data_IF_185965635689
#
_entry.id   IF_185965635689
#
_cell.length_a   1.000
_cell.length_b   1.000
_cell.length_c   1.000
_cell.angle_alpha   90.00
_cell.angle_beta   90.00
_cell.angle_gamma   90.00
#
_symmetry.space_group_name_H-M   'P 1'
#
loop_
_entity.id
_entity.type
_entity.pdbx_description
1 polymer ?
#
# COMPACT_ATOMS: atom_id res chain seq x y z
N UNK A 1 -2.05 -15.01 -22.60
CA UNK A 1 -1.26 -14.02 -21.36
C UNK A 1 -1.38 -15.22 -20.51
N UNK A 2 0.06 -14.96 -19.50
CA UNK A 2 0.13 -15.22 -18.59
C UNK A 2 -1.36 -15.20 -17.59
N UNK A 3 -1.47 -16.06 -16.55
CA UNK A 3 -2.28 -15.52 -15.41
C UNK A 3 -1.41 -14.43 -14.36
N UNK A 4 -0.21 -14.74 -14.41
CA UNK A 4 0.44 -13.21 -13.55
C UNK A 4 0.21 -12.00 -13.90
N UNK A 5 0.20 -12.14 -15.60
CA UNK A 5 0.38 -10.83 -16.22
C UNK A 5 -1.57 -10.37 -15.98
N UNK A 6 -2.31 -11.02 -15.86
CA UNK A 6 -3.32 -10.88 -15.68
C UNK A 6 -3.77 -10.76 -14.08
N UNK A 7 -3.32 -10.85 -13.30
CA UNK A 7 -3.23 -10.39 -12.02
C UNK A 7 -2.49 -8.97 -11.53
N UNK A 8 -1.29 -8.95 -12.54
CA UNK A 8 -0.71 -7.29 -12.14
C UNK A 8 -1.41 -6.42 -13.17
N UNK A 9 -2.29 -6.90 -14.18
CA UNK A 9 -3.22 -5.83 -14.44
C UNK A 9 -4.46 -5.68 -13.69
N UNK A 10 -5.21 -6.33 -12.79
CA UNK A 10 -6.19 -6.19 -12.19
C UNK A 10 -5.58 -5.62 -11.17
N UNK A 11 -4.35 -5.82 -10.36
CA UNK A 11 -4.19 -4.54 -9.33
C UNK A 11 -3.55 -3.40 -9.81
N UNK A 12 -3.08 -3.00 -10.98
CA UNK A 12 -3.25 -1.79 -11.52
C UNK A 12 -4.80 -1.10 -11.55
N UNK A 13 -5.50 -1.51 -12.26
CA UNK A 13 -7.00 -0.99 -12.61
C UNK A 13 -7.44 -0.90 -10.90
N UNK A 14 -7.10 -1.70 -9.93
CA UNK A 14 -7.52 -1.45 -8.68
C UNK A 14 -7.15 -0.40 -8.43
N UNK A 15 -5.80 0.04 -8.15
CA UNK A 15 -5.23 0.95 -7.97
C UNK A 15 -5.99 2.37 -8.28
N UNK A 16 -5.69 2.60 -10.00
CA UNK A 16 -6.26 3.36 -10.91
C UNK A 16 -7.91 3.75 -10.09
N UNK A 17 -8.59 2.77 -9.85
CA UNK A 17 -9.77 3.13 -9.46
C UNK A 17 -10.06 3.70 -8.07
N UNK A 18 -9.13 3.26 -6.98
CA UNK A 18 -8.71 3.95 -6.00
C UNK A 18 -8.30 5.75 -5.84
N UNK A 19 -7.77 5.91 -7.21
CA UNK A 19 -7.26 6.99 -6.86
C UNK A 19 -8.21 7.87 -8.08
N UNK A 20 -9.29 7.13 -8.71
CA UNK A 20 -10.72 7.78 -9.04
C UNK A 20 -11.26 8.35 -7.99
N UNK A 21 -11.67 7.49 -6.88
CA UNK A 21 -11.97 7.87 -5.88
C UNK A 21 -11.92 8.49 -4.95
N UNK A 22 -10.60 9.18 -4.30
CA UNK A 22 -9.77 9.99 -4.14
C UNK A 22 -8.77 10.68 -4.59
N UNK A 23 -8.66 11.63 -5.10
CA UNK A 23 -7.85 12.29 -5.98
C UNK A 23 -6.58 12.80 -5.57
N UNK A 24 -6.92 13.15 -3.70
CA UNK A 24 -5.77 13.25 -3.44
C UNK A 24 -4.39 11.76 -2.87
N UNK A 25 -5.20 10.81 -3.36
CA UNK A 25 -3.91 9.64 -3.21
C UNK A 25 -2.87 9.70 -4.78
N UNK A 26 -1.65 9.44 -3.82
CA UNK A 26 -0.69 9.08 -5.06
C UNK A 26 -0.96 7.69 -4.73
N UNK A 27 -0.30 7.53 -6.37
CA UNK A 27 -0.41 5.76 -7.03
C UNK A 27 0.26 4.85 -5.76
N UNK A 28 1.79 5.38 -4.76
CA UNK A 28 1.98 4.90 -3.76
C UNK A 28 0.80 4.27 -2.60
N UNK A 29 0.17 5.39 -2.51
CA UNK A 29 -0.86 5.55 -1.51
C UNK A 29 -1.77 4.64 -1.50
N UNK A 30 -2.40 4.82 -3.36
CA UNK A 30 -3.63 3.62 -3.48
C UNK A 30 -2.84 2.49 -3.54
N UNK A 31 -1.81 2.00 -4.26
CA UNK A 31 -1.01 0.94 -4.12
C UNK A 31 -0.98 0.13 -2.81
N UNK A 32 -0.51 0.91 -1.39
CA UNK A 32 -0.40 0.84 -0.19
C UNK A 32 -1.64 -0.39 0.19
N UNK A 33 -3.10 0.37 -0.23
CA UNK A 33 -4.53 0.29 0.34
C UNK A 33 -5.30 -1.11 -0.30
N UNK A 34 -4.90 -1.07 -1.56
CA UNK A 34 -5.27 -1.89 -2.24
C UNK A 34 -4.48 -3.23 -2.27
N UNK A 35 -3.02 -3.35 -2.02
CA UNK A 35 -2.63 -4.39 -1.68
C UNK A 35 -2.96 -4.81 -0.11
N UNK A 36 -3.27 -3.99 1.05
CA UNK A 36 -3.61 -4.33 2.07
C UNK A 36 -5.14 -5.63 1.77
N UNK A 37 -5.96 -4.70 1.06
CA UNK A 37 -7.00 -5.36 0.50
C UNK A 37 -7.39 -6.54 0.09
N UNK A 38 -6.14 -7.10 -0.72
CA UNK A 38 -5.67 -7.79 -1.66
C UNK A 38 -5.44 -9.20 -0.54
N UNK A 39 -4.75 -8.56 0.40
CA UNK A 39 -3.92 -8.82 1.58
C UNK A 39 -2.65 -9.85 0.76
N UNK A 40 -1.99 -9.08 -0.23
CA UNK A 40 -1.00 -9.06 -0.88
C UNK A 40 0.40 -8.42 -0.02
N UNK A 41 0.62 -7.30 0.70
CA UNK A 41 1.16 -7.33 1.44
C UNK A 41 0.44 -6.24 2.58
N UNK A 42 1.16 -6.27 3.99
CA UNK A 42 0.67 -5.90 5.18
C UNK A 42 1.62 -5.18 5.77
N UNK A 43 2.71 -4.61 5.38
CA UNK A 43 3.91 -4.44 6.07
C UNK A 43 4.12 -3.51 4.62
N UNK A 44 5.05 -2.59 5.35
CA UNK A 44 5.72 -1.74 4.10
C UNK A 44 7.39 -2.46 3.48
N UNK A 45 7.76 -3.78 4.23
CA UNK A 45 9.39 -4.25 3.38
C UNK A 45 8.48 -5.24 2.44
N UNK A 46 6.95 -5.86 3.18
CA UNK A 46 6.66 -6.53 1.68
C UNK A 46 6.23 -5.78 0.53
N UNK A 47 5.37 -5.33 0.74
CA UNK A 47 5.19 -3.92 -0.21
C UNK A 47 6.22 -3.64 -1.43
N UNK A 48 6.86 -3.02 -0.79
CA UNK A 48 8.20 -2.46 -1.33
C UNK A 48 8.95 -3.50 -2.32
N UNK A 49 8.89 -4.61 -1.73
CA UNK A 49 9.45 -6.26 -2.45
C UNK A 49 8.60 -6.13 -3.59
N UNK A 50 7.56 -6.55 -3.39
CA UNK A 50 6.31 -6.97 -4.08
C UNK A 50 6.44 -5.93 -5.82
N UNK A 51 6.00 -4.33 -5.67
CA UNK A 51 6.26 -3.58 -6.81
C UNK A 51 7.70 -3.30 -7.15
N UNK A 52 8.35 -3.34 -6.34
CA UNK A 52 10.29 -2.88 -6.98
C UNK A 52 10.64 -1.53 -6.29
N UNK A 53 9.70 -0.96 -5.89
CA UNK A 53 9.39 0.24 -5.05
C UNK A 53 10.56 0.19 -3.33
N UNK A 54 11.56 1.60 -3.64
CA UNK A 54 12.49 1.75 -2.57
C UNK A 54 11.60 1.91 -1.49
N UNK A 55 12.57 1.44 -0.28
CA UNK A 55 11.16 1.43 0.58
C UNK A 55 11.34 2.89 1.73
N UNK A 56 12.08 3.39 1.40
CA UNK A 56 12.32 4.88 2.26
C UNK A 56 11.41 5.35 1.87
N UNK A 57 11.12 5.12 0.39
CA UNK A 57 9.85 6.35 -0.64
C UNK A 57 8.45 5.13 0.02
N UNK A 58 8.56 4.35 0.07
CA UNK A 58 6.86 3.32 0.69
C UNK A 58 6.66 4.11 2.14
N UNK A 59 7.92 4.21 3.07
CA UNK A 59 7.72 4.41 4.49
C UNK A 59 7.62 6.19 4.30
N UNK A 60 7.74 7.08 3.36
CA UNK A 60 7.21 8.24 3.44
C UNK A 60 5.73 8.26 3.04
N UNK A 61 5.16 7.58 2.19
CA UNK A 61 4.12 7.57 1.84
C UNK A 61 2.87 6.87 2.58
N UNK A 62 3.59 5.79 3.25
CA UNK A 62 2.70 5.06 4.34
C UNK A 62 2.62 6.23 5.84
N UNK A 63 3.61 7.14 6.21
CA UNK A 63 3.28 7.80 7.00
C UNK A 63 2.59 8.94 6.84
N UNK A 64 2.44 9.46 5.52
CA UNK A 64 1.15 10.59 4.76
C UNK A 64 0.51 9.81 4.82
N UNK A 65 -0.01 8.93 4.67
CA UNK A 65 -1.27 7.87 4.42
C UNK A 65 -1.62 7.54 6.26
N UNK A 66 -0.87 7.54 6.99
CA UNK A 66 -1.62 7.18 8.44
C UNK A 66 -2.17 8.45 9.08
N UNK A 67 -1.03 9.82 8.50
CA UNK A 67 -1.59 11.09 9.10
C UNK A 67 -3.02 11.09 8.62
N UNK A 68 -4.09 10.50 7.83
CA UNK A 68 -5.27 10.54 7.44
C UNK A 68 -5.84 9.59 7.80
N UNK A 69 -6.38 9.78 9.66
CA UNK A 69 -6.85 8.86 10.45
C UNK A 69 -8.18 8.16 9.89
N UNK A 70 -8.68 8.10 9.15
CA UNK A 70 -9.73 7.60 7.97
C UNK A 70 -9.25 6.49 6.85
N UNK A 71 -8.09 6.27 6.84
CA UNK A 71 -7.46 5.73 5.95
C UNK A 71 -6.71 4.50 6.03
N UNK A 72 -6.00 4.29 7.11
CA UNK A 72 -5.16 3.28 7.31
C UNK A 72 -4.31 3.59 8.97
N UNK A 73 -4.04 2.43 9.07
CA UNK A 73 -3.53 2.42 10.93
C UNK A 73 -2.48 1.96 11.01
N UNK A 74 -1.12 2.51 11.21
CA UNK A 74 0.21 1.53 11.71
C UNK A 74 0.33 0.78 13.63
N UNK A 75 0.02 -0.73 13.07
CA UNK A 75 -0.01 -0.86 14.43
C UNK A 75 1.03 -1.60 14.94
N UNK A 76 2.32 -1.58 14.29
CA UNK A 76 3.50 -1.80 14.66
C UNK A 76 4.57 -1.37 13.88
N UNK A 77 5.46 -1.03 14.70
CA UNK A 77 7.01 -0.83 14.47
C UNK A 77 8.06 -1.81 14.48
N UNK A 78 8.99 -2.22 13.55
CA UNK A 78 10.29 -2.78 13.89
C UNK A 78 11.42 -1.73 14.09
N UNK A 79 12.12 -1.40 15.05
CA UNK A 79 12.75 -0.46 15.00
C UNK A 79 14.37 -0.72 14.29
N UNK A 80 14.63 -2.06 14.54
CA UNK A 80 16.35 -2.49 13.62
C UNK A 80 15.85 -2.11 12.36
N UNK A 81 14.61 -2.80 11.70
CA UNK A 81 14.62 -2.68 10.49
C UNK A 81 13.66 -1.13 9.45
N UNK A 82 13.18 -1.07 10.34
CA UNK A 82 12.63 0.12 9.82
C UNK A 82 10.96 -0.47 9.40
N UNK A 83 10.63 -1.65 9.58
CA UNK A 83 9.43 -2.05 8.87
C UNK A 83 8.44 -1.99 9.64
N UNK A 84 7.28 -1.15 9.07
CA UNK A 84 5.87 -0.53 9.30
C UNK A 84 4.97 -1.50 9.15
N UNK A 85 4.17 -2.32 9.85
CA UNK A 85 3.15 -3.34 9.82
C UNK A 85 1.35 -2.33 9.91
N UNK A 86 0.89 -2.46 8.91
CA UNK A 86 -0.54 -1.89 8.99
C UNK A 86 -1.55 -2.37 8.54
N UNK A 87 -2.60 -1.26 8.78
CA UNK A 87 -3.85 -2.49 8.48
C UNK A 87 -4.80 -1.33 7.88
N UNK A 88 -6.08 -1.59 7.07
CA UNK A 88 -6.71 -0.60 6.53
C UNK A 88 -8.13 -0.24 7.93
N UNK A 89 -8.37 1.10 7.95
CA UNK A 89 -8.98 1.49 9.06
C UNK A 89 -10.36 0.76 8.87
N UNK A 90 -11.15 0.70 9.85
CA UNK A 90 -12.27 -0.08 9.97
C UNK A 90 -13.52 1.39 9.52
N UNK A 91 -14.08 1.02 8.37
CA UNK A 91 -14.93 1.76 8.38
C UNK A 91 -16.09 1.35 8.88
#
# INVERSE_FOLDING_TARGET
MSEEASDAGRFLDLVAAAQDRDTGLTSIQAGLLVAAELEIASDSRSFARALGIAHALVLRELNALAERDDTLEIVKRDPRTMRAFYRLAKS
#
